data_IF_444275134653
#
_entry.id   IF_444275134653
#
_cell.length_a   1.000
_cell.length_b   1.000
_cell.length_c   1.000
_cell.angle_alpha   90.00
_cell.angle_beta   90.00
_cell.angle_gamma   90.00
#
_symmetry.space_group_name_H-M   'P 1'
#
loop_
_entity.id
_entity.type
_entity.pdbx_description
1 polymer ?
#
# COMPACT_ATOMS: atom_id res chain seq x y z
N UNK A 1 -27.26 3.12 -21.13
CA UNK A 1 -27.32 2.54 -19.67
C UNK A 1 -27.24 3.41 -18.43
N UNK A 2 -28.27 3.20 -18.06
CA UNK A 2 -27.98 4.93 -16.36
C UNK A 2 -26.65 4.45 -15.75
N UNK A 3 -26.18 5.33 -15.27
CA UNK A 3 -25.17 5.21 -13.91
C UNK A 3 -25.13 4.12 -12.77
N UNK A 4 -26.80 3.91 -12.55
CA UNK A 4 -26.86 2.91 -11.85
C UNK A 4 -26.18 1.62 -12.23
N UNK A 5 -26.20 1.41 -13.47
CA UNK A 5 -26.19 0.02 -13.80
C UNK A 5 -24.24 0.27 -14.10
N UNK A 6 -23.58 1.22 -14.51
CA UNK A 6 -21.87 1.66 -14.43
C UNK A 6 -21.43 1.26 -12.68
N UNK A 7 -22.63 1.44 -12.06
CA UNK A 7 -22.25 1.46 -10.25
C UNK A 7 -21.41 0.25 -10.30
N UNK A 8 -23.39 -0.68 -10.74
CA UNK A 8 -23.36 -2.30 -10.31
C UNK A 8 -21.62 -2.67 -10.57
N UNK A 9 -21.73 -2.75 -11.88
CA UNK A 9 -20.26 -3.55 -12.92
C UNK A 9 -19.46 -3.02 -12.65
N UNK A 10 -19.13 -1.66 -11.95
CA UNK A 10 -17.68 -1.39 -11.46
C UNK A 10 -17.85 -2.16 -9.72
N UNK A 11 -18.67 -2.09 -9.26
CA UNK A 11 -18.57 -2.34 -7.89
C UNK A 11 -18.30 -4.78 -8.17
N UNK A 12 -18.81 -5.24 -9.00
CA UNK A 12 -18.79 -6.35 -9.46
C UNK A 12 -17.18 -6.30 -9.68
N UNK A 13 -16.68 -5.80 -10.67
CA UNK A 13 -15.04 -5.43 -10.81
C UNK A 13 -13.85 -5.42 -9.59
N UNK A 14 -14.62 -4.68 -9.03
CA UNK A 14 -13.40 -3.96 -7.73
C UNK A 14 -13.63 -5.47 -6.32
N UNK A 15 -14.57 -5.94 -6.30
CA UNK A 15 -15.25 -6.85 -5.51
C UNK A 15 -14.39 -8.64 -6.12
N UNK A 16 -14.17 -8.35 -7.43
CA UNK A 16 -13.63 -9.81 -7.94
C UNK A 16 -11.80 -9.41 -7.97
N UNK A 17 -11.14 -7.81 -8.04
CA UNK A 17 -10.39 -7.34 -8.05
C UNK A 17 -10.01 -7.56 -6.52
N UNK A 18 -10.09 -7.33 -5.64
CA UNK A 18 -10.19 -7.55 -4.04
C UNK A 18 -9.93 -8.76 -4.41
N UNK A 19 -11.05 -9.60 -4.05
CA UNK A 19 -10.86 -11.37 -3.88
C UNK A 19 -9.73 -12.16 -4.51
N UNK A 20 -9.01 -11.29 -5.76
CA UNK A 20 -8.36 -11.85 -6.27
C UNK A 20 -6.73 -11.78 -6.12
N UNK A 21 -6.57 -10.40 -5.46
CA UNK A 21 -5.53 -9.57 -4.61
C UNK A 21 -5.64 -10.53 -3.07
N UNK A 22 -6.53 -11.03 -2.53
CA UNK A 22 -6.15 -12.09 -1.45
C UNK A 22 -5.62 -12.99 -1.48
N UNK A 23 -5.86 -13.56 -3.05
CA UNK A 23 -4.92 -14.96 -2.99
C UNK A 23 -3.20 -14.60 -3.53
N UNK A 24 -3.20 -13.32 -3.56
CA UNK A 24 -1.90 -12.75 -4.41
C UNK A 24 -1.43 -11.79 -2.58
N UNK A 25 -1.90 -12.39 -1.19
CA UNK A 25 -1.57 -11.03 -0.96
C UNK A 25 -0.69 -12.40 0.20
N UNK A 26 0.25 -13.75 -0.72
CA UNK A 26 1.38 -14.06 0.03
C UNK A 26 2.64 -13.16 -0.26
N UNK A 27 3.79 -14.05 -0.59
CA UNK A 27 4.64 -13.36 -0.68
C UNK A 27 4.68 -12.77 -2.37
N UNK A 28 4.97 -11.42 -2.60
CA UNK A 28 5.33 -11.05 -3.98
C UNK A 28 6.55 -11.34 -4.50
N UNK A 29 7.21 -10.91 -3.70
CA UNK A 29 8.79 -10.98 -3.88
C UNK A 29 9.39 -11.27 -2.82
N UNK A 30 11.00 -11.82 -2.35
CA UNK A 30 11.70 -11.76 -1.55
C UNK A 30 11.31 -11.42 0.30
N UNK A 31 10.04 -12.47 0.13
CA UNK A 31 9.32 -13.20 1.59
C UNK A 31 8.49 -11.42 1.92
N UNK A 32 8.34 -10.15 1.04
CA UNK A 32 7.43 -9.31 1.00
C UNK A 32 6.22 -9.66 0.71
N UNK A 33 5.31 -9.37 1.59
CA UNK A 33 3.60 -9.33 1.08
C UNK A 33 3.46 -7.88 0.48
N UNK A 34 1.93 -7.63 -0.35
CA UNK A 34 1.98 -6.77 -0.95
C UNK A 34 1.68 -5.23 0.34
N UNK A 35 1.42 -6.00 1.62
CA UNK A 35 1.12 -4.50 2.61
C UNK A 35 2.41 -4.16 2.79
N UNK A 36 3.88 -5.70 3.25
CA UNK A 36 4.73 -4.77 3.25
C UNK A 36 5.80 -4.21 2.36
N UNK A 37 5.34 -4.24 0.70
CA UNK A 37 5.44 -3.24 0.25
C UNK A 37 5.12 -2.05 0.02
N UNK A 38 4.05 -2.13 0.25
CA UNK A 38 3.66 -0.62 0.41
C UNK A 38 3.41 0.10 1.56
N UNK A 39 3.81 -0.22 2.47
CA UNK A 39 4.49 0.18 3.66
C UNK A 39 5.95 0.78 3.30
N UNK A 40 7.10 -0.01 3.09
CA UNK A 40 7.99 0.06 2.58
C UNK A 40 8.14 1.36 1.44
N UNK A 41 7.17 1.20 0.56
CA UNK A 41 7.50 2.18 -0.57
C UNK A 41 6.83 4.05 0.09
N UNK A 42 5.97 4.15 1.02
CA UNK A 42 5.64 4.63 1.68
C UNK A 42 6.64 5.94 2.30
N UNK A 43 6.77 4.43 3.21
CA UNK A 43 8.38 5.44 4.00
C UNK A 43 9.25 5.69 3.65
N UNK A 44 10.14 5.46 2.15
CA UNK A 44 10.94 6.06 1.11
C UNK A 44 10.79 6.95 0.57
N UNK A 45 9.16 6.78 0.33
CA UNK A 45 8.72 8.03 -0.68
C UNK A 45 8.19 9.43 0.21
N UNK A 46 8.40 9.32 1.94
CA UNK A 46 8.25 10.32 2.68
C UNK A 46 9.14 10.54 3.95
N UNK A 47 10.02 11.31 3.62
CA UNK A 47 11.15 11.41 4.63
C UNK A 47 10.10 12.01 6.03
N UNK A 48 10.60 11.53 6.99
CA UNK A 48 9.97 12.44 8.55
C UNK A 48 8.69 11.47 8.25
N UNK A 49 8.27 10.09 7.99
CA UNK A 49 7.02 9.43 8.56
C UNK A 49 6.71 8.95 9.60
N UNK A 50 6.02 9.39 9.77
CA UNK A 50 5.45 8.71 11.43
C UNK A 50 4.55 7.31 11.16
N UNK A 51 4.41 6.52 12.41
CA UNK A 51 3.37 5.88 12.44
C UNK A 51 2.12 6.05 12.40
N UNK A 52 1.87 7.07 13.16
CA UNK A 52 0.39 7.71 13.13
C UNK A 52 -0.07 8.38 11.18
N UNK A 53 0.84 8.77 10.87
CA UNK A 53 0.59 9.14 9.84
C UNK A 53 0.27 8.06 8.38
N UNK A 54 1.07 6.91 8.48
CA UNK A 54 1.04 5.89 7.67
C UNK A 54 -0.64 5.28 8.04
N UNK A 55 -0.67 5.05 9.55
CA UNK A 55 -2.56 4.89 10.14
C UNK A 55 -3.15 5.45 9.49
N UNK A 56 -3.22 6.85 9.29
CA UNK A 56 -4.28 7.51 9.06
C UNK A 56 -4.31 7.63 7.36
N UNK A 57 -3.13 7.36 6.75
CA UNK A 57 -3.11 6.98 5.15
C UNK A 57 -4.16 5.86 4.85
N UNK A 58 -3.68 4.78 5.75
CA UNK A 58 -4.53 3.48 5.41
C UNK A 58 -5.53 3.26 5.93
N UNK A 59 -5.66 4.17 6.84
CA UNK A 59 -7.22 4.04 7.42
C UNK A 59 -6.87 2.64 8.64
N UNK A 60 -5.92 2.56 8.83
CA UNK A 60 -5.70 1.63 10.30
C UNK A 60 -5.69 1.93 11.64
N UNK A 61 -6.00 1.23 12.92
CA UNK A 61 -5.91 1.80 13.95
C UNK A 61 -4.59 1.73 14.38
N UNK A 62 -4.22 2.56 14.93
CA UNK A 62 -2.25 2.19 15.57
C UNK A 62 -1.56 1.18 16.44
N UNK A 63 -2.62 0.49 16.80
CA UNK A 63 -2.05 -1.38 17.08
C UNK A 63 -2.00 -1.82 16.09
N UNK A 64 -2.55 -2.34 15.37
CA UNK A 64 -2.61 -3.21 13.77
C UNK A 64 -1.26 -2.74 13.08
N UNK A 65 -1.44 -0.99 13.02
CA UNK A 65 -0.14 -0.93 11.95
C UNK A 65 1.33 -0.93 12.82
N UNK A 66 1.53 -0.42 14.19
CA UNK A 66 2.64 -1.07 15.10
C UNK A 66 2.93 -2.27 15.21
N UNK A 67 1.97 -3.45 14.69
CA UNK A 67 2.12 -4.52 14.43
C UNK A 67 2.91 -4.83 13.17
N UNK A 68 2.35 -4.44 12.47
CA UNK A 68 3.10 -4.48 10.70
C UNK A 68 4.36 -3.70 10.68
N UNK A 69 4.53 -2.58 11.17
CA UNK A 69 5.96 -1.81 11.23
C UNK A 69 6.85 -2.74 12.32
N UNK A 70 6.46 -3.31 13.56
CA UNK A 70 7.51 -4.05 14.19
C UNK A 70 7.75 -4.60 13.51
N UNK A 71 6.95 -5.99 12.82
CA UNK A 71 7.56 -7.07 11.94
C UNK A 71 8.60 -6.26 10.98
N UNK A 72 8.25 -5.46 10.13
CA UNK A 72 9.47 -4.38 9.23
C UNK A 72 10.96 -4.34 10.28
N UNK A 73 10.47 -3.71 11.67
CA UNK A 73 11.71 -3.79 12.26
C UNK A 73 12.40 -4.93 12.56
N UNK A 74 12.03 -5.67 12.90
CA UNK A 74 12.49 -7.03 13.56
C UNK A 74 13.09 -7.81 12.27
N UNK A 75 13.05 -7.88 11.22
CA UNK A 75 13.60 -7.89 9.83
C UNK A 75 14.67 -7.46 9.26
N UNK A 76 14.88 -6.10 10.71
CA UNK A 76 15.57 -5.50 9.56
C UNK A 76 15.52 -4.54 8.50
N UNK A 77 14.29 -4.13 7.82
CA UNK A 77 14.39 -3.78 7.16
C UNK A 77 13.69 -2.15 7.00
N UNK A 78 13.45 -2.01 8.27
CA UNK A 78 12.62 -0.34 8.95
C UNK A 78 13.58 -0.18 10.27
N UNK A 79 14.45 0.80 10.12
CA UNK A 79 14.74 1.45 11.76
C UNK A 79 13.95 2.33 12.22
N UNK A 80 13.43 2.60 13.46
CA UNK A 80 13.00 3.92 14.10
C UNK A 80 14.08 4.57 14.09
N UNK A 81 13.88 6.25 14.26
CA UNK A 81 14.50 7.62 14.09
C UNK A 81 14.44 8.37 14.98
N UNK A 82 15.14 9.39 15.19
CA UNK A 82 14.63 10.88 16.02
C UNK A 82 14.70 10.48 17.92
N UNK A 83 14.95 11.61 18.02
CA UNK A 83 14.57 11.49 19.72
C UNK A 83 13.25 11.54 20.11
N UNK A 84 13.56 10.83 21.00
CA UNK A 84 11.80 10.88 22.01
C UNK A 84 11.58 12.24 22.55
N UNK A 85 12.30 13.19 22.36
CA UNK A 85 12.41 14.31 23.22
C UNK A 85 11.50 15.22 22.38
N UNK A 86 10.62 15.09 21.57
CA UNK A 86 9.64 15.95 21.06
C UNK A 86 8.44 15.49 21.16
N UNK A 87 7.04 15.91 20.90
CA UNK A 87 5.97 15.66 20.99
C UNK A 87 5.42 15.28 19.88
N UNK A 88 6.22 14.88 18.66
CA UNK A 88 6.21 14.33 17.26
C UNK A 88 6.17 12.90 17.17
N UNK A 89 6.92 12.33 18.10
CA UNK A 89 6.68 10.58 17.90
C UNK A 89 8.64 10.43 16.89
N UNK A 90 8.15 9.01 17.12
CA UNK A 90 9.41 8.38 15.89
C UNK A 90 9.34 8.08 14.72
N UNK A 91 10.16 9.16 13.98
CA UNK A 91 10.14 8.67 12.40
C UNK A 91 10.48 7.27 12.09
N UNK A 92 10.01 6.79 11.06
CA UNK A 92 10.08 5.69 10.59
C UNK A 92 11.30 5.90 8.95
N UNK A 93 12.15 5.35 8.75
CA UNK A 93 13.40 4.77 7.74
C UNK A 93 13.66 3.78 6.99
N UNK A 94 13.83 3.15 5.78
CA UNK A 94 14.27 2.39 5.48
C UNK A 94 15.67 2.07 6.13
N UNK A 95 16.12 0.67 6.28
CA UNK A 95 17.31 0.10 6.09
C UNK A 95 18.15 0.17 5.31
N UNK A 96 19.38 -0.08 4.72
CA UNK A 96 19.74 -0.70 3.50
C UNK A 96 19.29 -1.60 3.12
N UNK A 97 18.90 -2.73 3.98
CA UNK A 97 17.95 -3.98 3.41
C UNK A 97 16.98 -4.14 2.72
N UNK A 98 16.43 -2.63 3.87
CA UNK A 98 15.49 -2.24 3.60
C UNK A 98 14.97 -1.56 1.79
N UNK A 99 15.87 -1.01 1.52
CA UNK A 99 15.79 -0.34 0.39
C UNK A 99 16.45 -1.17 -0.99
N UNK A 100 17.14 -2.35 -0.66
CA UNK A 100 17.64 -3.50 -1.46
C UNK A 100 16.12 -4.36 -1.84
N UNK A 101 15.34 -4.50 -0.25
CA UNK A 101 14.45 -5.48 -0.66
C UNK A 101 12.89 -4.81 -1.04
N UNK A 102 12.95 -3.15 -1.04
CA UNK A 102 11.93 -2.13 -1.51
C UNK A 102 12.35 -2.26 -3.38
N UNK A 103 13.43 -2.56 -3.45
CA UNK A 103 13.67 -2.47 -5.31
C UNK A 103 13.54 -4.13 -5.70
N UNK A 104 13.88 -4.76 -5.18
CA UNK A 104 13.94 -6.34 -5.58
C UNK A 104 12.13 -6.58 -5.40
N UNK A 105 11.12 -6.21 -5.03
CA UNK A 105 9.92 -6.07 -4.91
C UNK A 105 9.73 -5.58 -6.09
N UNK A 106 9.99 -4.22 -6.16
CA UNK A 106 9.27 -3.04 -7.17
C UNK A 106 9.37 -4.07 -8.36
N UNK A 107 10.29 -4.34 -8.75
CA UNK A 107 10.92 -5.26 -10.32
C UNK A 107 9.92 -6.05 -10.31
N UNK A 108 9.56 -6.86 -9.39
CA UNK A 108 8.67 -7.96 -9.10
C UNK A 108 7.15 -7.63 -9.47
N UNK A 109 6.71 -6.69 -8.86
CA UNK A 109 5.43 -5.85 -8.91
C UNK A 109 5.33 -5.07 -10.17
N UNK A 110 6.42 -4.84 -11.13
CA UNK A 110 6.21 -4.10 -12.27
C UNK A 110 6.06 -5.35 -13.51
N UNK A 111 6.93 -5.73 -12.81
CA UNK A 111 6.58 -7.16 -14.40
C UNK A 111 5.46 -7.88 -14.34
N UNK A 112 4.78 -8.47 -13.09
CA UNK A 112 3.55 -8.46 -12.65
C UNK A 112 2.53 -7.65 -13.31
N UNK A 113 2.37 -6.00 -12.95
CA UNK A 113 1.74 -5.62 -13.68
C UNK A 113 1.48 -5.31 -15.40
N UNK A 114 2.64 -5.36 -16.12
CA UNK A 114 3.68 -5.54 -17.29
C UNK A 114 2.27 -6.79 -17.83
N UNK A 115 2.96 -7.68 -17.27
CA UNK A 115 1.86 -8.84 -18.25
C UNK A 115 0.34 -8.68 -17.77
N UNK A 116 0.01 -8.27 -17.09
CA UNK A 116 -1.77 -8.05 -16.34
C UNK A 116 -2.31 -6.87 -17.39
N UNK A 117 -1.22 -6.29 -17.42
CA UNK A 117 -1.73 -4.59 -18.96
C UNK A 117 -0.98 -4.93 -20.09
N UNK A 118 -0.81 -6.12 -20.43
CA UNK A 118 -0.71 -6.56 -21.69
C UNK A 118 -1.62 -6.45 -22.86
N UNK A 119 -0.87 -5.30 -24.05
CA UNK A 119 -2.44 -4.62 -24.60
C UNK A 119 -2.19 -3.47 -24.87
N UNK A 120 -2.07 -3.07 -22.97
CA UNK A 120 -2.64 -1.80 -23.26
C UNK A 120 -1.69 -0.55 -23.16
N UNK A 121 -2.27 0.21 -23.92
CA UNK A 121 -1.31 1.66 -24.41
C UNK A 121 -0.85 2.49 -22.73
N UNK A 122 0.28 2.92 -23.02
CA UNK A 122 1.00 3.95 -21.83
C UNK A 122 -0.21 4.80 -21.40
N UNK A 123 -1.15 5.46 -22.54
CA UNK A 123 -2.05 6.58 -22.30
C UNK A 123 -3.32 5.45 -21.11
N UNK A 124 -3.48 4.49 -21.82
CA UNK A 124 -4.49 3.69 -20.86
C UNK A 124 -3.93 3.42 -19.23
N UNK A 125 -2.83 2.58 -19.43
CA UNK A 125 -2.50 3.19 -18.01
C UNK A 125 -2.13 4.09 -17.54
N UNK A 126 -1.64 4.97 -17.85
CA UNK A 126 -2.05 6.50 -16.86
C UNK A 126 -3.29 6.93 -16.36
N UNK A 127 -4.54 7.27 -17.71
CA UNK A 127 -5.61 7.39 -17.32
C UNK A 127 -6.47 6.50 -16.34
N UNK A 128 -6.19 5.04 -16.09
CA UNK A 128 -6.46 4.37 -15.31
C UNK A 128 -5.76 4.62 -13.74
N UNK A 129 -4.31 4.74 -14.05
CA UNK A 129 -4.35 5.51 -12.53
C UNK A 129 -4.59 6.50 -11.97
N UNK A 130 -4.58 7.47 -12.78
CA UNK A 130 -5.49 8.88 -12.45
C UNK A 130 -6.32 8.72 -12.03
N UNK A 131 -7.62 7.43 -12.79
CA UNK A 131 -8.67 7.39 -11.93
C UNK A 131 -9.19 6.71 -10.53
N UNK A 132 -7.89 5.89 -10.64
CA UNK A 132 -7.93 4.77 -9.40
C UNK A 132 -7.12 5.62 -8.47
N UNK A 133 -6.48 6.85 -8.77
CA UNK A 133 -5.78 7.85 -7.70
C UNK A 133 -7.15 8.85 -6.77
N UNK A 134 -7.74 9.19 -7.94
CA UNK A 134 -8.71 10.01 -7.55
C UNK A 134 -9.88 9.14 -6.63
N UNK A 135 -10.26 8.43 -7.26
CA UNK A 135 -10.97 7.18 -6.26
C UNK A 135 -10.70 6.94 -4.65
N UNK A 136 -9.02 6.53 -4.56
CA UNK A 136 -8.29 6.21 -3.23
C UNK A 136 -8.70 8.00 -2.74
N UNK A 137 -8.49 9.35 -3.06
CA UNK A 137 -8.43 10.20 -2.27
C UNK A 137 -9.94 10.32 -1.37
N UNK A 138 -10.98 9.43 -2.05
CA UNK A 138 -12.28 9.85 -1.56
C UNK A 138 -12.76 8.60 -0.69
N UNK A 139 -11.93 7.48 -0.78
CA UNK A 139 -12.36 5.96 -0.33
C UNK A 139 -11.90 6.70 1.48
N UNK A 140 -12.63 6.43 2.14
CA UNK A 140 -12.31 6.80 3.26
C UNK A 140 -13.12 5.30 3.83
N UNK A 141 -12.51 4.10 4.18
CA UNK A 141 -12.35 3.14 5.25
C UNK A 141 -13.06 3.64 6.74
N UNK A 142 -14.30 4.31 6.87
CA UNK A 142 -14.50 4.52 8.34
C UNK A 142 -14.96 2.88 9.04
N UNK A 143 -14.94 3.01 10.34
CA UNK A 143 -15.05 1.22 10.60
C UNK A 143 -16.21 1.34 10.49
N UNK A 144 -16.44 0.00 10.00
CA UNK A 144 -17.65 -0.72 9.51
C UNK A 144 -18.62 -0.49 11.01
N UNK A 145 -19.52 0.57 11.08
CA UNK A 145 -20.44 0.42 12.12
C UNK A 145 -21.55 -0.95 11.83
N UNK A 146 -20.89 -1.79 12.41
CA UNK A 146 -21.67 -3.07 12.65
C UNK A 146 -23.11 -2.86 12.90
N UNK A 147 -23.86 -2.65 11.98
CA UNK A 147 -25.81 -2.90 12.36
C UNK A 147 -26.18 -4.15 13.25
#
# INVERSE_FOLDING_TARGET
MSRRTHLAALYEELSLLVRRSQEFSGEIHAGLSLVDYTLLTRIAGSPGTRAADLAALFGLDKSTLSRQVNVLVERGLVKRTGERAGKRGVVLELTHDGQDALLAAGNGVRAALSGWLEGWSDREISDFAAMVARLNQRVRIGPVVGG
#
